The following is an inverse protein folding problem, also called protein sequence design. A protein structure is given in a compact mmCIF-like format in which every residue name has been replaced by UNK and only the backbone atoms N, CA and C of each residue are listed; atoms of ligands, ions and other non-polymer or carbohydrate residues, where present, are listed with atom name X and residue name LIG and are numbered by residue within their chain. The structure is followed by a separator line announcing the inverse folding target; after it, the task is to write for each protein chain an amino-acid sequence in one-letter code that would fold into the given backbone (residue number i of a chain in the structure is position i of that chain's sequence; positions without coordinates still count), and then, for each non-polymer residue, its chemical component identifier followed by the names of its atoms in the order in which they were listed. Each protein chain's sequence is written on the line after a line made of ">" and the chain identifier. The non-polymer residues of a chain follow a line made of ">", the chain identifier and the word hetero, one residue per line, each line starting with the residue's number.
data_IF_139059052036
#
_entry.id   IF_139059052036
#
_cell.length_a   1.000
_cell.length_b   1.000
_cell.length_c   1.000
_cell.angle_alpha   90.00
_cell.angle_beta   90.00
_cell.angle_gamma   90.00
#
_symmetry.space_group_name_H-M   'P 1'
#
loop_
_entity.id
_entity.type
_entity.pdbx_description
1 polymer ?
#
# COMPACT_ATOMS: atom_id res chain seq x y z
N UNK A 1 10.71 -15.73 -14.64
CA UNK A 1 10.10 -16.66 -13.23
C UNK A 1 9.75 -15.03 -12.25
N UNK A 2 10.39 -14.08 -12.49
CA UNK A 2 10.52 -12.89 -12.05
C UNK A 2 8.99 -12.01 -12.24
N UNK A 3 8.98 -12.02 -13.49
CA UNK A 3 7.79 -11.07 -13.91
C UNK A 3 6.27 -11.74 -13.74
N UNK A 4 6.09 -12.53 -13.80
CA UNK A 4 5.01 -12.94 -13.05
C UNK A 4 4.64 -12.93 -11.60
N UNK A 5 5.23 -12.82 -10.48
CA UNK A 5 4.94 -12.48 -9.13
C UNK A 5 5.15 -11.04 -9.13
N UNK A 6 5.95 -10.03 -10.43
CA UNK A 6 5.64 -8.87 -9.96
C UNK A 6 4.45 -8.28 -10.62
N UNK A 7 3.94 -9.06 -11.70
CA UNK A 7 2.53 -9.25 -12.23
C UNK A 7 1.12 -9.25 -11.16
N UNK A 8 1.66 -10.43 -10.31
CA UNK A 8 0.44 -11.06 -9.65
C UNK A 8 0.73 -9.51 -8.05
N UNK A 9 1.62 -8.99 -7.61
CA UNK A 9 1.62 -8.14 -6.99
C UNK A 9 1.01 -6.88 -7.42
N UNK A 10 1.38 -6.53 -8.56
CA UNK A 10 0.77 -5.54 -9.20
C UNK A 10 -1.07 -5.78 -9.29
N UNK A 11 -1.03 -6.92 -9.79
CA UNK A 11 -2.50 -7.40 -10.01
C UNK A 11 -3.73 -7.08 -9.07
N UNK A 12 -3.20 -7.85 -7.74
CA UNK A 12 -3.85 -8.26 -6.68
C UNK A 12 -4.75 -6.63 -5.93
N UNK A 13 -3.52 -5.43 -5.63
CA UNK A 13 -4.04 -4.01 -5.63
C UNK A 13 -4.81 -3.52 -6.33
N UNK A 14 -4.85 -3.44 -7.68
CA UNK A 14 -5.59 -2.89 -9.01
C UNK A 14 -6.51 -4.00 -8.86
N UNK A 15 -6.90 -4.68 -8.56
CA UNK A 15 -8.18 -6.21 -8.62
C UNK A 15 -8.73 -5.51 -7.61
N UNK A 16 -8.27 -5.49 -6.73
CA UNK A 16 -9.44 -4.77 -5.16
C UNK A 16 -9.97 -3.36 -5.15
N UNK A 17 -9.13 -2.40 -5.64
CA UNK A 17 -9.73 -0.78 -6.18
C UNK A 17 -10.63 -1.44 -7.69
N UNK A 18 -10.61 -2.10 -8.66
CA UNK A 18 -11.03 -2.55 -9.22
C UNK A 18 -12.65 -3.00 -9.45
N UNK A 19 -12.90 -3.85 -7.84
CA UNK A 19 -14.15 -4.58 -7.40
C UNK A 19 -14.82 -3.77 -6.97
N UNK A 20 -14.42 -2.66 -6.34
CA UNK A 20 -14.99 -1.38 -5.74
C UNK A 20 -15.93 -0.81 -6.70
N UNK A 21 -15.58 -0.60 -7.82
CA UNK A 21 -16.01 0.22 -8.90
C UNK A 21 -16.64 -0.20 -9.91
N UNK A 22 -16.58 -1.50 -10.65
CA UNK A 22 -16.91 -1.70 -11.58
C UNK A 22 -17.78 -3.15 -11.66
N UNK A 23 -17.62 -3.84 -10.06
CA UNK A 23 -18.37 -5.00 -9.71
C UNK A 23 -17.86 -6.73 -10.30
N UNK A 24 -18.05 -7.40 -9.38
CA UNK A 24 -17.68 -9.07 -9.24
C UNK A 24 -17.66 -9.38 -10.78
N UNK A 25 -19.01 -9.11 -11.40
CA UNK A 25 -19.03 -9.80 -12.56
C UNK A 25 -17.96 -9.70 -13.57
N UNK A 26 -17.85 -8.06 -13.64
CA UNK A 26 -16.79 -7.65 -14.89
C UNK A 26 -15.24 -7.55 -14.36
N UNK A 27 -15.08 -7.79 -13.76
CA UNK A 27 -13.72 -8.08 -12.80
C UNK A 27 -13.33 -10.09 -13.29
N UNK A 28 -14.07 -10.41 -13.14
CA UNK A 28 -13.71 -12.32 -13.09
C UNK A 28 -13.54 -12.24 -14.85
N UNK A 29 -14.58 -11.48 -16.00
CA UNK A 29 -14.31 -11.66 -17.34
C UNK A 29 -13.13 -11.22 -17.38
N UNK A 30 -12.78 -9.97 -16.79
CA UNK A 30 -11.42 -9.26 -17.48
C UNK A 30 -10.45 -10.07 -16.71
N UNK A 31 -10.18 -11.32 -16.24
CA UNK A 31 -9.48 -11.63 -15.46
C UNK A 31 -9.40 -13.12 -16.19
N UNK A 32 -10.02 -13.37 -16.39
CA UNK A 32 -10.56 -14.73 -17.16
C UNK A 32 -9.93 -14.64 -18.63
N UNK A 33 -10.12 -13.42 -19.52
CA UNK A 33 -9.96 -12.96 -20.93
C UNK A 33 -8.10 -12.81 -20.42
N UNK A 34 -7.54 -12.25 -19.49
CA UNK A 34 -6.30 -11.71 -19.50
C UNK A 34 -5.50 -13.03 -18.78
N UNK A 35 -5.69 -14.26 -18.24
CA UNK A 35 -5.24 -15.31 -18.06
C UNK A 35 -5.15 -16.04 -19.56
N UNK A 36 -6.26 -16.03 -20.08
CA UNK A 36 -6.59 -16.95 -21.69
C UNK A 36 -5.22 -16.35 -22.24
N UNK A 37 -5.52 -15.08 -22.56
CA UNK A 37 -4.45 -14.68 -23.47
C UNK A 37 -3.02 -14.64 -22.88
N UNK A 38 -2.65 -14.85 -21.79
CA UNK A 38 -0.97 -14.69 -21.56
C UNK A 38 -0.98 -16.45 -21.58
N UNK A 39 -1.75 -17.41 -21.00
CA UNK A 39 -1.58 -18.84 -21.61
C UNK A 39 -1.71 -18.88 -22.96
N UNK A 40 -2.05 -18.05 -23.92
CA UNK A 40 -1.64 -18.43 -25.43
C UNK A 40 -0.65 -17.78 -25.68
N UNK A 41 -0.31 -16.70 -25.31
CA UNK A 41 0.85 -15.79 -25.41
C UNK A 41 2.63 -16.43 -25.08
N UNK A 42 2.10 -17.52 -24.70
CA UNK A 42 3.70 -17.96 -23.58
C UNK A 42 3.58 -19.27 -24.81
N UNK A 43 2.34 -20.48 -24.81
CA UNK A 43 2.08 -21.15 -25.61
C UNK A 43 3.05 -20.77 -27.17
N UNK A 44 2.03 -19.48 -27.64
CA UNK A 44 2.51 -19.49 -29.04
C UNK A 44 3.66 -19.05 -29.40
N UNK A 45 4.84 -18.51 -27.82
CA UNK A 45 5.97 -18.53 -27.85
C UNK A 45 7.22 -19.70 -27.95
N UNK A 46 6.85 -20.50 -26.80
CA UNK A 46 7.02 -21.73 -27.24
C UNK A 46 6.72 -22.40 -27.79
N UNK A 47 5.81 -22.56 -28.93
CA UNK A 47 5.68 -23.02 -30.00
C UNK A 47 6.68 -22.72 -30.98
N UNK A 48 7.15 -21.32 -31.42
CA UNK A 48 7.54 -20.55 -32.20
C UNK A 48 9.14 -20.78 -31.76
N UNK A 49 9.68 -20.88 -30.69
CA UNK A 49 10.98 -20.66 -30.49
C UNK A 49 11.31 -22.72 -30.80
N UNK A 50 10.33 -23.47 -30.58
CA UNK A 50 10.71 -24.41 -30.91
C UNK A 50 10.83 -25.20 -32.29
N UNK A 51 9.80 -24.23 -32.98
CA UNK A 51 9.94 -24.29 -34.73
C UNK A 51 10.94 -23.75 -35.21
N UNK A 52 11.65 -22.82 -34.40
CA UNK A 52 12.93 -22.20 -35.11
C UNK A 52 14.38 -23.30 -34.89
N UNK A 53 14.32 -24.00 -34.00
CA UNK A 53 15.42 -24.67 -33.08
C UNK A 53 16.57 -23.99 -32.24
N UNK A 54 15.84 -22.49 -31.98
CA UNK A 54 16.99 -21.95 -30.98
C UNK A 54 17.07 -22.23 -29.33
N UNK A 55 16.50 -23.39 -29.04
CA UNK A 55 16.33 -23.87 -27.88
C UNK A 55 17.34 -24.19 -27.01
N UNK A 56 18.14 -24.19 -26.61
CA UNK A 56 19.54 -24.74 -25.74
C UNK A 56 19.01 -25.53 -24.38
N UNK A 57 18.54 -26.50 -24.64
CA UNK A 57 17.63 -27.65 -23.71
C UNK A 57 18.71 -27.66 -22.19
N UNK A 58 19.72 -26.68 -21.97
CA UNK A 58 20.34 -27.27 -20.74
C UNK A 58 20.61 -25.78 -20.34
N UNK A 59 19.20 -24.99 -19.63
CA UNK A 59 19.73 -24.40 -18.56
C UNK A 59 20.46 -25.92 -17.41
N UNK A 60 21.66 -26.02 -17.61
CA UNK A 60 22.59 -26.46 -16.64
C UNK A 60 21.83 -25.90 -14.89
N UNK A 61 20.69 -26.82 -14.40
CA UNK A 61 20.37 -26.63 -13.25
C UNK A 61 21.47 -27.09 -12.39
N UNK A 62 22.23 -26.08 -11.89
CA UNK A 62 22.95 -26.17 -10.99
C UNK A 62 22.79 -26.66 -9.69
N UNK A 63 22.55 -27.62 -9.71
CA UNK A 63 21.40 -28.39 -8.63
C UNK A 63 22.55 -27.71 -7.03
N UNK A 64 21.90 -26.72 -6.56
CA UNK A 64 22.19 -26.45 -5.33
C UNK A 64 22.44 -27.82 -4.87
N UNK A 65 24.28 -28.10 -3.95
CA UNK A 65 24.25 -29.35 -3.45
C UNK A 65 23.27 -29.71 -2.39
N UNK A 66 22.48 -30.56 -2.22
CA UNK A 66 21.45 -31.28 -1.44
C UNK A 66 22.41 -31.42 0.40
N UNK A 67 22.04 -30.23 0.94
CA UNK A 67 22.75 -30.01 1.89
C UNK A 67 23.00 -28.61 2.10
N UNK A 68 22.40 -28.33 3.59
CA UNK A 68 23.30 -27.38 4.69
C UNK A 68 24.74 -27.26 5.00
N UNK A 69 25.22 -27.34 3.32
CA UNK A 69 26.96 -26.83 3.42
C UNK A 69 27.29 -25.59 4.19
N UNK A 70 27.66 -26.00 5.55
CA UNK A 70 27.96 -24.36 5.99
C UNK A 70 29.63 -23.74 4.53
N UNK A 71 28.92 -23.43 4.32
CA UNK A 71 29.57 -22.44 2.98
C UNK A 71 29.66 -21.00 3.31
N UNK A 72 30.58 -20.20 2.37
CA UNK A 72 30.45 -19.26 2.20
C UNK A 72 29.56 -18.00 1.77
N UNK A 73 28.79 -18.54 1.07
CA UNK A 73 27.43 -18.17 0.31
C UNK A 73 26.11 -18.25 1.55
N UNK A 74 25.86 -19.66 2.76
CA UNK A 74 25.24 -19.33 3.58
C UNK A 74 25.98 -18.48 4.78
N UNK A 75 26.88 -17.85 5.19
CA UNK A 75 27.53 -17.15 5.92
C UNK A 75 26.87 -16.05 5.03
N UNK A 76 26.95 -15.79 3.36
CA UNK A 76 26.82 -14.36 3.54
C UNK A 76 24.97 -13.98 3.59
N UNK A 77 24.36 -15.29 3.18
CA UNK A 77 22.41 -15.59 3.23
C UNK A 77 22.47 -14.76 4.37
N UNK A 78 23.27 -15.38 6.00
CA UNK A 78 22.57 -14.80 7.27
C UNK A 78 22.84 -13.91 7.73
N UNK A 79 24.36 -13.34 6.90
CA UNK A 79 24.53 -11.51 7.15
C UNK A 79 23.37 -11.08 6.32
N UNK A 80 23.16 -11.00 5.74
CA UNK A 80 22.30 -10.52 4.46
C UNK A 80 20.69 -10.23 5.55
N UNK A 81 20.28 -11.43 6.01
CA UNK A 81 18.79 -12.17 6.67
C UNK A 81 19.26 -10.70 7.68
N UNK A 82 20.31 -10.81 8.54
CA UNK A 82 20.74 -9.87 9.37
C UNK A 82 20.40 -8.76 9.46
N UNK A 83 21.15 -8.17 8.40
CA UNK A 83 21.14 -6.85 7.96
C UNK A 83 19.86 -6.20 7.45
N UNK A 84 19.06 -7.16 6.70
CA UNK A 84 18.06 -6.90 6.42
C UNK A 84 16.88 -6.98 7.63
N UNK A 85 17.09 -7.77 8.58
CA UNK A 85 15.64 -7.64 9.95
C UNK A 85 16.16 -6.42 10.60
N UNK A 86 17.62 -6.35 10.67
CA UNK A 86 17.94 -4.99 11.61
C UNK A 86 17.60 -3.55 10.95
N UNK A 87 17.35 -3.62 9.48
CA UNK A 87 16.98 -2.60 8.69
C UNK A 87 15.52 -2.84 8.40
N UNK A 88 14.77 -4.10 8.94
CA UNK A 88 13.45 -3.62 8.77
C UNK A 88 12.98 -3.35 10.27
N UNK A 89 13.82 -3.77 11.15
CA UNK A 89 13.07 -3.18 12.51
C UNK A 89 13.74 -1.58 12.86
N UNK A 90 14.86 -1.19 12.27
CA UNK A 90 14.67 0.47 12.01
C UNK A 90 13.89 0.79 11.01
N UNK A 91 13.36 0.48 10.11
CA UNK A 91 12.03 0.85 9.36
C UNK A 91 10.83 0.88 10.17
N UNK A 92 10.23 0.10 11.24
CA UNK A 92 9.48 -0.20 11.75
C UNK A 92 9.61 0.69 13.55
N UNK A 93 11.10 1.10 13.79
CA UNK A 93 10.69 1.81 14.57
C UNK A 93 11.39 3.19 13.83
N UNK A 94 11.00 3.58 12.65
CA UNK A 94 11.05 4.83 12.19
C UNK A 94 9.37 5.75 12.03
N UNK A 95 8.38 5.03 12.09
CA UNK A 95 7.00 4.91 12.53
C UNK A 95 7.03 5.67 14.23
N UNK A 96 7.91 5.53 14.87
CA UNK A 96 7.95 6.51 16.03
C UNK A 96 8.96 7.71 16.21
N UNK A 97 9.46 7.49 14.64
CA UNK A 97 10.14 8.90 15.01
C UNK A 97 10.38 9.59 13.69
N UNK A 98 8.74 9.78 12.89
CA UNK A 98 8.21 10.72 12.45
C UNK A 98 6.64 11.10 13.65
N UNK A 99 7.39 12.75 13.98
CA UNK A 99 6.86 13.20 14.62
C UNK A 99 5.36 13.17 14.77
N UNK A 100 4.89 12.92 15.34
CA UNK A 100 3.44 13.76 16.53
C UNK A 100 2.50 14.57 15.25
N UNK A 101 2.23 13.90 14.07
CA UNK A 101 0.96 14.24 13.48
C UNK A 101 -0.55 13.32 14.20
N UNK A 102 -0.52 14.74 15.47
CA UNK A 102 -1.80 13.95 15.95
C UNK A 102 -2.71 15.16 15.15
N UNK A 103 -3.63 13.95 15.04
CA UNK A 103 -4.71 14.94 13.88
C UNK A 103 -6.19 15.24 14.27
N UNK A 104 -6.25 16.18 13.94
CA UNK A 104 -7.75 16.74 14.41
C UNK A 104 -8.81 16.84 13.53
N UNK A 105 -9.81 16.45 13.75
CA UNK A 105 -11.12 16.42 13.06
C UNK A 105 -11.53 18.39 12.87
N UNK A 106 -12.04 18.40 11.68
CA UNK A 106 -12.20 20.14 11.55
C UNK A 106 -13.56 20.13 11.66
N UNK A 107 -14.68 20.83 13.17
CA UNK A 107 -15.88 20.43 13.44
C UNK A 107 -17.11 20.97 12.10
N UNK A 108 -16.41 21.86 11.11
CA UNK A 108 -17.12 22.42 10.08
C UNK A 108 -17.66 21.37 8.88
N UNK A 109 -16.53 21.14 8.61
CA UNK A 109 -16.30 20.18 7.17
C UNK A 109 -15.88 18.75 7.05
N UNK A 110 -15.54 18.26 8.98
CA UNK A 110 -14.86 16.61 8.59
C UNK A 110 -13.52 16.49 8.12
N UNK A 111 -13.36 17.38 7.66
CA UNK A 111 -12.05 17.43 7.56
C UNK A 111 -10.40 16.81 7.98
N UNK A 112 -9.50 15.74 8.15
CA UNK A 112 -8.52 15.55 8.70
C UNK A 112 -7.75 16.04 8.41
N UNK A 113 -6.91 16.80 9.51
CA UNK A 113 -5.83 17.54 9.92
C UNK A 113 -5.09 17.18 10.37
N UNK A 114 -3.42 17.54 10.13
CA UNK A 114 -2.37 17.35 11.17
C UNK A 114 -2.52 18.92 11.97
N UNK A 115 -2.79 18.79 13.85
CA UNK A 115 -2.32 19.68 14.57
C UNK A 115 -1.34 20.48 14.26
N UNK A 116 -0.33 20.13 14.34
CA UNK A 116 1.26 20.76 14.06
C UNK A 116 1.37 21.72 12.77
N UNK A 117 0.45 21.23 11.69
CA UNK A 117 0.42 21.85 9.81
C UNK A 117 -1.02 22.90 10.06
N UNK A 118 -1.79 22.59 11.33
CA UNK A 118 -3.27 23.38 10.94
C UNK A 118 -3.38 25.12 10.66
N UNK A 119 -3.68 25.41 9.47
CA UNK A 119 -3.46 26.96 9.43
C UNK A 119 -4.50 27.99 10.42
N UNK A 120 -5.22 27.46 11.35
CA UNK A 120 -6.18 28.13 12.07
C UNK A 120 -6.52 27.44 12.95
N UNK A 121 -6.56 28.03 14.22
CA UNK A 121 -6.71 27.14 15.60
C UNK A 121 -7.69 28.38 16.29
N UNK A 122 -8.65 27.71 17.01
CA UNK A 122 -9.39 28.41 17.76
C UNK A 122 -9.76 27.84 19.09
N UNK A 123 -9.26 28.68 20.28
CA UNK A 123 -9.73 27.98 21.19
C UNK A 123 -11.49 28.74 22.08
N UNK A 124 -12.09 27.20 22.82
CA UNK A 124 -14.12 27.34 22.98
C UNK A 124 -13.84 27.07 24.38
N UNK A 125 -14.35 27.19 25.05
CA UNK A 125 -14.17 26.54 26.78
C UNK A 125 -13.28 25.85 26.71
N UNK A 126 -11.89 26.39 26.74
CA UNK A 126 -10.72 25.73 27.24
C UNK A 126 -10.76 24.49 25.61
N UNK A 127 -11.23 24.41 25.21
CA UNK A 127 -11.24 23.23 24.26
C UNK A 127 -10.09 23.94 22.69
N UNK A 128 -8.97 23.21 22.22
CA UNK A 128 -8.43 23.55 21.20
C UNK A 128 -9.46 23.02 19.61
N UNK A 129 -9.69 23.64 18.76
CA UNK A 129 -10.39 23.60 17.41
C UNK A 129 -9.29 23.47 16.52
N UNK A 130 -9.02 23.05 16.03
CA UNK A 130 -8.31 23.00 14.67
C UNK A 130 -9.11 23.14 13.35
N UNK A 131 -9.15 23.70 12.10
CA UNK A 131 -9.28 24.27 11.47
C UNK A 131 -9.00 24.22 9.80
N UNK A 132 -9.40 23.34 8.84
CA UNK A 132 -8.87 23.33 7.71
C UNK A 132 -8.20 24.75 6.53
N UNK A 133 -9.26 25.24 6.57
CA UNK A 133 -9.09 26.76 6.53
C UNK A 133 -9.25 27.85 7.01
N UNK A 134 -9.16 28.92 6.36
CA UNK A 134 -9.94 30.79 7.49
C UNK A 134 -11.51 30.54 6.92
N UNK A 135 -12.03 30.56 6.04
CA UNK A 135 -13.45 29.82 5.88
C UNK A 135 -14.22 28.95 7.14
N UNK A 136 -13.92 27.94 7.53
CA UNK A 136 -13.91 27.36 8.11
C UNK A 136 -13.84 27.82 9.84
N UNK A 137 -13.14 28.31 10.16
CA UNK A 137 -12.98 29.28 11.33
C UNK A 137 -13.79 30.10 11.30
N UNK A 138 -14.14 30.88 10.33
CA UNK A 138 -15.16 32.20 10.65
C UNK A 138 -16.37 31.36 10.50
N UNK A 139 -17.18 30.68 9.96
CA UNK A 139 -18.07 29.20 10.23
C UNK A 139 -17.90 29.20 11.86
N UNK A 140 -16.97 28.74 12.44
CA UNK A 140 -17.13 28.46 14.02
C UNK A 140 -17.40 30.02 14.99
N UNK A 141 -16.62 30.69 14.03
CA UNK A 141 -16.88 31.99 15.16
C UNK A 141 -18.16 32.45 14.84
N UNK A 142 -19.25 32.14 13.79
CA UNK A 142 -20.80 32.49 13.91
C UNK A 142 -21.69 32.17 14.30
N UNK A 143 -21.33 30.56 14.90
CA UNK A 143 -22.36 30.17 15.94
C UNK A 143 -21.69 28.71 16.44
N UNK A 144 -20.71 29.21 17.00
CA UNK A 144 -19.64 28.11 17.73
C UNK A 144 -20.24 26.21 18.70
N UNK A 145 -21.64 27.16 19.48
CA UNK A 145 -22.51 25.76 19.82
C UNK A 145 -22.95 24.92 19.15
N UNK A 146 -23.86 25.56 18.39
CA UNK A 146 -24.44 24.39 17.08
C UNK A 146 -23.21 23.41 16.61
N UNK A 147 -22.28 23.66 16.04
CA UNK A 147 -21.05 23.27 15.50
C UNK A 147 -20.34 22.22 16.62
N UNK A 148 -20.32 22.53 17.77
CA UNK A 148 -19.49 21.51 18.39
C UNK A 148 -20.80 20.31 18.77
N UNK A 149 -22.11 20.91 19.01
CA UNK A 149 -22.86 19.60 19.09
C UNK A 149 -23.31 18.64 18.10
N UNK A 150 -22.86 19.30 16.63
CA UNK A 150 -22.88 18.56 15.58
C UNK A 150 -21.61 17.48 15.66
N UNK A 151 -20.52 18.29 16.13
CA UNK A 151 -19.39 17.12 15.56
C UNK A 151 -19.35 15.78 16.42
N UNK A 152 -19.88 16.15 18.24
CA UNK A 152 -20.40 14.83 18.94
C UNK A 152 -20.68 13.78 19.04
N UNK A 153 -22.09 14.20 17.82
CA UNK A 153 -22.84 12.85 17.44
C UNK A 153 -22.08 11.77 16.57
N UNK A 154 -21.38 12.07 15.42
CA UNK A 154 -20.61 11.45 14.75
C UNK A 154 -19.43 10.25 15.29
N UNK A 155 -19.28 10.57 17.00
CA UNK A 155 -18.06 9.89 17.68
C UNK A 155 -18.57 8.75 18.53
N UNK A 156 -19.98 8.84 18.40
CA UNK A 156 -21.11 7.44 19.05
C UNK A 156 -21.25 6.69 18.67
N UNK A 157 -21.21 6.76 16.94
CA UNK A 157 -21.87 5.38 16.39
C UNK A 157 -20.65 4.77 15.67
#
# INVERSE_FOLDING_TARGET
>A
MISFIFADLITLPLLLIYRRYYGTRLTLRLLAVFWVVMSVAGLAVEYLFTGLGLVPATHAAVVAPDGVCWNDTTILNILALIAFAALYGLYRNREHFDGGADYAKDPICGMQIDKATAPITIIHHGQTYYFCSEGCGQRFLADPDRCITAGSRDAAD
#
